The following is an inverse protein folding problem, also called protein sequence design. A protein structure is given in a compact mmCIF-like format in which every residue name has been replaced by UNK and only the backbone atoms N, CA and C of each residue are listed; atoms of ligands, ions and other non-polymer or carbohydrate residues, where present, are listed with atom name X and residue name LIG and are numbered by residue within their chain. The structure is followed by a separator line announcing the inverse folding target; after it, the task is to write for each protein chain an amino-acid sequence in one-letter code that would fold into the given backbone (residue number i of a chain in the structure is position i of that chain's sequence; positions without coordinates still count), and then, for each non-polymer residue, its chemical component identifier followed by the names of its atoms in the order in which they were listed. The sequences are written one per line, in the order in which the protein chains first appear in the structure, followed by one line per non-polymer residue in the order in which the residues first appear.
data_IF_450172841341
#
_entry.id   IF_450172841341
#
_cell.length_a   1.000
_cell.length_b   1.000
_cell.length_c   1.000
_cell.angle_alpha   90.00
_cell.angle_beta   90.00
_cell.angle_gamma   90.00
#
_symmetry.space_group_name_H-M   'P 1'
#
loop_
_entity.id
_entity.type
_entity.pdbx_description
1 polymer ?
#
# COMPACT_ATOMS: atom_id res chain seq x y z
N UNK A 1 41.41 52.09 9.90
CA UNK A 1 40.58 53.39 9.70
C UNK A 1 39.32 53.34 10.94
N UNK A 2 39.16 54.84 10.92
CA UNK A 2 38.50 55.57 12.13
C UNK A 2 38.21 54.40 13.12
N UNK A 3 38.38 54.87 15.01
CA UNK A 3 37.84 56.38 15.23
C UNK A 3 37.87 56.05 16.53
N UNK A 4 38.66 56.09 17.51
CA UNK A 4 38.55 57.55 18.41
C UNK A 4 37.48 58.20 19.12
N UNK A 5 37.32 57.79 20.18
CA UNK A 5 37.05 59.20 21.06
C UNK A 5 35.96 58.53 22.45
N UNK A 6 37.08 58.88 23.66
CA UNK A 6 37.11 59.43 25.17
C UNK A 6 35.87 60.13 25.21
N UNK A 7 35.23 60.04 26.03
CA UNK A 7 34.44 61.04 27.20
C UNK A 7 35.38 60.80 28.44
N UNK A 8 35.39 61.77 29.91
CA UNK A 8 36.08 61.66 30.51
C UNK A 8 34.72 62.80 31.09
N UNK A 9 34.54 62.02 32.22
CA UNK A 9 33.27 63.33 33.20
C UNK A 9 33.77 63.16 34.65
N UNK A 10 34.97 64.28 35.03
CA UNK A 10 35.26 64.31 36.40
C UNK A 10 33.50 64.89 36.84
N UNK A 11 33.04 64.61 38.04
CA UNK A 11 32.48 65.78 38.94
C UNK A 11 32.73 65.54 40.16
N UNK A 12 33.06 66.52 40.93
CA UNK A 12 32.80 67.27 42.52
C UNK A 12 33.08 66.33 43.40
N UNK A 13 33.98 66.98 44.05
CA UNK A 13 34.35 66.68 45.95
C UNK A 13 32.93 67.32 46.28
N UNK A 14 32.51 66.48 47.26
CA UNK A 14 32.25 67.48 48.67
C UNK A 14 33.06 66.69 49.83
N UNK A 15 33.82 67.39 50.21
CA UNK A 15 34.15 67.23 51.36
C UNK A 15 32.92 66.62 52.63
N UNK A 16 32.68 65.81 52.93
CA UNK A 16 31.87 65.46 54.23
C UNK A 16 32.77 65.05 55.05
N UNK A 17 32.93 65.88 56.52
CA UNK A 17 34.15 65.59 57.53
C UNK A 17 32.90 64.89 58.28
N UNK A 18 33.41 63.90 59.12
CA UNK A 18 32.59 63.13 60.13
C UNK A 18 33.10 63.83 61.14
N UNK A 19 31.99 64.03 62.14
CA UNK A 19 33.12 64.27 63.75
C UNK A 19 33.35 63.27 64.23
N UNK A 20 34.36 63.86 65.66
CA UNK A 20 35.45 63.20 65.97
C UNK A 20 34.67 61.39 66.48
N UNK A 21 35.44 60.69 66.65
CA UNK A 21 35.94 59.44 67.09
C UNK A 21 34.93 59.07 68.65
N UNK A 22 33.70 58.81 68.60
CA UNK A 22 33.12 58.38 69.71
C UNK A 22 34.04 56.59 69.70
N UNK A 23 34.83 56.52 70.75
CA UNK A 23 35.61 55.20 71.00
C UNK A 23 34.42 54.23 71.63
N UNK A 24 34.13 53.62 70.85
CA UNK A 24 33.02 52.94 71.01
C UNK A 24 33.88 51.38 71.24
N UNK A 25 33.92 50.76 72.83
CA UNK A 25 34.86 49.66 72.98
C UNK A 25 34.46 48.46 72.23
N UNK A 26 35.47 47.66 71.85
CA UNK A 26 35.54 46.22 71.05
C UNK A 26 34.37 45.15 71.86
N UNK A 27 33.24 44.89 71.28
CA UNK A 27 32.68 43.76 71.62
C UNK A 27 33.45 42.87 71.51
N UNK A 28 34.22 42.48 72.35
CA UNK A 28 34.86 40.75 72.63
C UNK A 28 33.78 40.07 72.27
N UNK A 29 34.58 38.83 71.66
CA UNK A 29 33.70 37.75 71.39
C UNK A 29 32.57 37.07 71.31
N UNK A 30 31.61 37.55 70.67
CA UNK A 30 30.26 36.74 70.27
C UNK A 30 29.83 36.63 68.66
N UNK A 31 31.00 37.11 67.56
CA UNK A 31 30.75 36.62 65.95
C UNK A 31 32.09 35.59 65.82
N UNK A 32 32.82 35.07 66.35
CA UNK A 32 33.38 33.65 65.70
C UNK A 32 32.86 32.36 65.71
N UNK A 33 32.00 32.00 66.90
CA UNK A 33 30.74 30.59 66.51
C UNK A 33 30.23 30.74 65.54
N UNK A 34 29.28 31.47 65.10
CA UNK A 34 28.71 32.00 64.29
C UNK A 34 29.08 31.78 62.11
N UNK A 35 30.56 31.90 62.15
CA UNK A 35 31.19 31.93 60.95
C UNK A 35 32.03 30.48 60.93
N UNK A 36 31.83 29.77 62.04
CA UNK A 36 32.56 28.46 62.17
C UNK A 36 31.66 27.29 61.49
N UNK A 37 30.21 27.64 62.67
CA UNK A 37 29.41 26.89 61.99
C UNK A 37 28.71 27.22 61.08
N UNK A 38 28.97 28.56 60.60
CA UNK A 38 28.29 28.59 58.78
C UNK A 38 29.19 27.78 57.97
N UNK A 39 30.60 27.84 57.91
CA UNK A 39 31.43 26.74 57.39
C UNK A 39 31.19 25.50 57.43
N UNK A 40 31.35 24.78 58.76
CA UNK A 40 30.67 23.42 58.84
C UNK A 40 29.64 23.19 58.47
N UNK A 41 28.58 23.53 58.10
CA UNK A 41 27.24 23.55 57.57
C UNK A 41 27.09 24.09 56.14
N UNK A 42 28.30 24.86 55.49
CA UNK A 42 28.24 24.68 53.82
C UNK A 42 28.93 23.45 53.55
N UNK A 43 30.28 23.35 54.60
CA UNK A 43 31.10 21.67 54.02
C UNK A 43 30.07 20.60 53.88
N UNK A 44 29.47 20.07 54.83
CA UNK A 44 28.04 19.05 55.08
C UNK A 44 27.36 19.31 53.46
N UNK A 45 26.84 20.29 53.67
CA UNK A 45 26.10 20.34 52.10
C UNK A 45 26.80 20.13 51.04
N UNK A 46 27.63 20.67 51.13
CA UNK A 46 28.47 20.64 49.68
C UNK A 46 29.04 18.78 49.54
N UNK A 47 29.62 17.95 50.52
CA UNK A 47 29.60 16.70 50.71
C UNK A 47 28.40 15.77 50.88
N UNK A 48 27.18 16.35 50.99
CA UNK A 48 25.90 15.52 50.47
C UNK A 48 25.75 15.84 48.97
N UNK A 49 25.66 17.50 48.31
CA UNK A 49 25.62 17.52 46.86
C UNK A 49 26.56 16.89 46.57
N UNK A 50 27.94 16.33 46.83
CA UNK A 50 28.82 15.43 45.99
C UNK A 50 28.41 14.49 45.75
N UNK A 51 27.77 13.87 47.11
CA UNK A 51 27.42 12.16 46.89
C UNK A 51 26.51 12.01 46.41
N UNK A 52 25.27 13.12 46.48
CA UNK A 52 23.69 12.97 45.68
C UNK A 52 24.14 13.06 44.18
N UNK A 53 25.66 13.89 42.94
CA UNK A 53 25.86 13.74 41.89
C UNK A 53 26.68 12.67 41.74
N UNK A 54 27.33 11.95 43.18
CA UNK A 54 28.35 11.10 42.24
C UNK A 54 27.21 9.97 42.30
N UNK A 55 26.02 10.01 43.33
CA UNK A 55 25.38 8.14 42.96
C UNK A 55 24.36 8.21 41.45
N UNK A 56 23.68 9.99 41.54
CA UNK A 56 22.81 10.10 40.10
C UNK A 56 24.38 10.05 38.77
N UNK A 57 25.69 9.85 38.68
CA UNK A 57 26.25 9.98 38.22
C UNK A 57 26.31 8.40 37.39
N UNK A 58 26.62 7.40 39.03
CA UNK A 58 26.69 5.94 38.87
C UNK A 58 25.49 5.45 38.57
N UNK A 59 24.33 5.77 38.24
CA UNK A 59 22.79 5.73 37.91
C UNK A 59 23.19 5.76 36.84
N UNK A 60 23.08 6.63 36.10
CA UNK A 60 22.99 7.16 34.97
C UNK A 60 24.14 6.85 34.12
N UNK A 61 25.40 6.38 34.50
CA UNK A 61 26.37 5.55 33.93
C UNK A 61 26.26 4.15 33.51
N UNK A 62 25.27 3.29 34.89
CA UNK A 62 24.81 1.95 34.86
C UNK A 62 23.49 2.25 33.49
N UNK A 63 22.38 2.48 33.64
CA UNK A 63 21.47 3.00 32.67
C UNK A 63 21.77 3.01 31.21
N UNK A 64 23.36 3.58 30.65
CA UNK A 64 24.05 3.95 29.76
C UNK A 64 24.40 2.51 29.33
N UNK A 65 25.16 1.70 30.39
CA UNK A 65 25.37 -0.04 30.05
C UNK A 65 24.51 -0.33 29.30
N UNK A 66 23.49 -0.35 30.34
CA UNK A 66 22.21 -1.22 30.03
C UNK A 66 21.91 -0.72 28.33
N UNK A 67 21.73 -0.21 27.93
CA UNK A 67 20.94 0.70 27.32
C UNK A 67 22.16 0.07 26.07
N UNK A 68 23.47 0.28 25.92
CA UNK A 68 24.38 0.02 24.92
C UNK A 68 24.58 -1.75 24.87
N UNK A 69 24.15 -2.13 25.62
CA UNK A 69 23.82 -3.82 25.24
C UNK A 69 22.68 -3.93 24.92
N UNK A 70 21.37 -3.59 25.15
CA UNK A 70 20.23 -4.19 24.35
C UNK A 70 20.74 -3.76 23.04
N UNK A 71 21.19 -2.20 22.77
CA UNK A 71 21.23 -2.02 21.23
C UNK A 71 22.66 -2.91 20.82
N UNK A 72 23.54 -3.51 21.27
CA UNK A 72 24.61 -4.25 20.46
C UNK A 72 23.84 -5.62 20.38
N UNK A 73 22.58 -6.04 21.47
CA UNK A 73 21.72 -7.35 21.13
C UNK A 73 20.73 -7.28 20.03
N UNK A 74 20.41 -6.11 19.57
CA UNK A 74 19.29 -5.46 18.58
C UNK A 74 20.20 -5.73 17.04
N UNK A 75 21.41 -5.01 17.76
CA UNK A 75 21.94 -5.20 16.41
C UNK A 75 22.51 -6.72 15.49
N UNK A 76 22.80 -7.69 16.59
CA UNK A 76 23.39 -8.76 16.15
C UNK A 76 21.93 -9.60 15.65
N UNK A 77 20.92 -9.39 15.93
CA UNK A 77 19.41 -9.78 16.09
C UNK A 77 19.23 -9.16 14.51
N UNK A 78 19.45 -8.18 14.37
CA UNK A 78 19.27 -7.63 12.65
C UNK A 78 20.36 -7.89 11.81
N UNK A 79 21.63 -8.12 11.97
CA UNK A 79 22.41 -8.73 11.09
C UNK A 79 22.03 -10.69 11.18
N UNK A 80 21.83 -11.16 12.11
CA UNK A 80 21.22 -12.58 11.94
C UNK A 80 19.86 -12.85 10.84
N UNK A 81 18.89 -11.73 11.48
CA UNK A 81 17.55 -11.77 10.23
C UNK A 81 18.03 -11.22 8.89
N UNK A 82 18.97 -10.60 8.90
CA UNK A 82 19.55 -10.27 7.50
C UNK A 82 20.62 -11.39 6.71
N UNK A 83 21.19 -12.41 7.45
CA UNK A 83 22.10 -13.41 7.14
C UNK A 83 21.09 -14.49 6.42
N UNK A 84 19.76 -14.46 7.36
CA UNK A 84 19.12 -15.74 7.10
C UNK A 84 18.19 -15.77 5.80
N UNK A 85 17.90 -14.05 5.85
CA UNK A 85 17.13 -13.64 4.20
C UNK A 85 18.33 -13.59 3.09
N UNK A 86 19.35 -13.72 3.55
CA UNK A 86 20.59 -13.69 2.63
C UNK A 86 20.70 -15.20 2.13
N UNK A 87 20.51 -15.95 3.12
CA UNK A 87 20.68 -17.96 3.08
C UNK A 87 19.54 -18.45 2.54
N UNK A 88 18.03 -17.49 2.63
CA UNK A 88 16.85 -18.30 2.07
C UNK A 88 16.90 -17.27 0.31
N UNK A 89 17.43 -16.42 0.22
CA UNK A 89 17.68 -15.73 -1.43
C UNK A 89 18.83 -16.65 -2.23
N UNK A 90 20.16 -17.20 -1.70
CA UNK A 90 20.78 -17.76 -2.14
C UNK A 90 20.37 -19.21 -2.39
N UNK A 91 19.74 -20.05 -1.87
CA UNK A 91 18.83 -21.01 -2.13
C UNK A 91 17.92 -21.01 -3.06
N UNK A 92 16.96 -19.98 -3.16
CA UNK A 92 16.07 -19.93 -4.03
C UNK A 92 16.43 -19.57 -5.61
N UNK A 93 17.92 -19.51 -6.04
CA UNK A 93 18.97 -18.71 -7.13
C UNK A 93 18.96 -20.00 -8.10
N UNK A 94 17.88 -20.14 -9.47
CA UNK A 94 17.84 -21.09 -10.67
C UNK A 94 19.21 -20.63 -10.70
N UNK A 95 20.28 -21.56 -10.89
CA UNK A 95 21.42 -21.51 -11.33
C UNK A 95 21.84 -21.80 -12.42
N UNK A 96 20.46 -22.25 -13.57
CA UNK A 96 19.83 -22.40 -15.04
C UNK A 96 19.38 -21.11 -16.12
N UNK A 97 19.04 -20.45 -14.89
CA UNK A 97 18.62 -18.88 -15.68
C UNK A 97 19.06 -17.60 -14.36
N UNK A 98 19.96 -17.02 -14.63
CA UNK A 98 20.76 -15.91 -13.77
C UNK A 98 19.48 -14.50 -14.02
N UNK A 99 18.87 -14.35 -12.67
CA UNK A 99 17.93 -13.37 -12.51
C UNK A 99 16.57 -13.95 -12.13
N UNK A 100 16.46 -15.72 -12.30
CA UNK A 100 14.88 -15.97 -11.77
C UNK A 100 15.12 -16.36 -10.46
N UNK A 101 14.21 -15.80 -9.66
CA UNK A 101 13.77 -16.27 -8.03
C UNK A 101 12.77 -17.14 -8.07
N UNK A 102 13.23 -18.46 -8.04
CA UNK A 102 12.64 -19.59 -7.85
C UNK A 102 11.43 -19.44 -7.03
N UNK A 103 10.12 -18.42 -7.51
CA UNK A 103 8.94 -18.59 -6.39
C UNK A 103 8.56 -20.09 -6.50
N UNK A 104 8.72 -20.44 -5.37
CA UNK A 104 8.29 -21.63 -4.91
C UNK A 104 6.53 -21.94 -5.69
N UNK A 105 5.96 -22.58 -6.05
CA UNK A 105 4.82 -23.00 -6.76
C UNK A 105 4.32 -22.88 -5.82
N UNK A 106 3.07 -21.83 -5.22
CA UNK A 106 2.59 -22.26 -4.05
C UNK A 106 1.23 -23.40 -4.38
N UNK A 107 1.18 -23.82 -5.48
CA UNK A 107 0.51 -24.76 -5.73
C UNK A 107 0.44 -25.93 -5.78
N UNK A 108 -0.45 -26.71 -4.87
CA UNK A 108 -0.56 -28.01 -4.73
C UNK A 108 -0.50 -28.69 -5.85
N UNK A 109 0.43 -29.47 -6.61
CA UNK A 109 0.42 -30.32 -8.16
C UNK A 109 -1.10 -31.43 -7.58
N UNK A 110 -2.18 -30.76 -8.39
CA UNK A 110 -3.65 -31.58 -8.67
C UNK A 110 -3.24 -32.42 -9.70
N UNK A 111 -3.95 -33.76 -9.64
CA UNK A 111 -3.68 -34.81 -10.57
C UNK A 111 -4.45 -34.39 -12.09
N UNK A 112 -5.47 -33.85 -12.18
CA UNK A 112 -5.31 -32.86 -12.83
C UNK A 112 -4.68 -31.84 -13.53
N UNK A 113 -4.13 -30.83 -12.88
CA UNK A 113 -2.59 -30.16 -13.22
C UNK A 113 -1.65 -30.85 -14.05
N UNK A 114 -1.40 -32.51 -13.45
CA UNK A 114 -0.33 -32.88 -13.98
C UNK A 114 -0.61 -33.77 -15.55
N UNK A 115 -1.95 -34.06 -15.46
CA UNK A 115 -2.66 -34.58 -16.87
C UNK A 115 -2.49 -33.36 -17.91
N UNK A 116 -2.77 -32.14 -17.22
CA UNK A 116 -2.94 -31.13 -18.60
C UNK A 116 -1.19 -30.76 -18.64
N UNK A 117 -0.53 -30.60 -17.71
CA UNK A 117 0.80 -30.21 -18.63
C UNK A 117 1.30 -31.02 -19.24
N UNK A 118 1.26 -32.54 -19.57
CA UNK A 118 1.55 -33.55 -20.45
C UNK A 118 0.89 -32.79 -21.73
N UNK A 119 -0.40 -31.98 -22.05
CA UNK A 119 -0.92 -31.65 -23.13
C UNK A 119 -0.09 -30.39 -24.04
N UNK A 120 0.18 -30.26 -25.00
CA UNK A 120 0.71 -29.23 -25.97
C UNK A 120 0.26 -28.08 -25.71
N UNK A 121 -1.32 -28.10 -25.92
CA UNK A 121 -2.12 -27.04 -25.77
C UNK A 121 -2.78 -26.80 -24.39
N UNK A 122 -3.32 -25.66 -23.77
CA UNK A 122 -3.65 -25.98 -22.74
C UNK A 122 -5.38 -25.37 -23.11
N UNK A 123 -5.59 -26.06 -22.05
CA UNK A 123 -7.58 -26.37 -22.22
C UNK A 123 -7.83 -25.03 -22.23
N UNK A 124 -7.78 -23.88 -21.40
CA UNK A 124 -8.14 -22.32 -21.65
C UNK A 124 -7.74 -21.95 -23.27
N UNK A 125 -6.84 -22.03 -23.70
CA UNK A 125 -6.44 -21.61 -24.96
C UNK A 125 -7.56 -22.26 -26.20
N UNK A 126 -7.78 -23.89 -26.24
CA UNK A 126 -8.55 -24.32 -26.78
C UNK A 126 -10.17 -24.15 -26.60
N UNK A 127 -10.79 -23.32 -25.45
CA UNK A 127 -11.72 -23.07 -25.25
C UNK A 127 -11.85 -21.74 -25.45
N UNK A 128 -11.00 -20.92 -25.82
CA UNK A 128 -10.97 -19.21 -26.43
C UNK A 128 -11.15 -19.54 -27.51
N UNK A 129 -10.19 -20.49 -28.50
CA UNK A 129 -10.29 -20.61 -29.73
C UNK A 129 -11.68 -21.15 -30.18
N UNK A 130 -12.71 -21.67 -29.52
CA UNK A 130 -13.53 -22.61 -29.72
C UNK A 130 -14.96 -21.27 -29.81
N UNK A 131 -14.64 -20.18 -28.66
CA UNK A 131 -15.09 -19.06 -28.43
C UNK A 131 -15.03 -18.06 -30.15
N UNK A 132 -13.69 -18.20 -30.45
CA UNK A 132 -13.70 -17.32 -31.27
C UNK A 132 -14.38 -18.00 -32.84
N UNK A 133 -14.00 -19.29 -33.01
CA UNK A 133 -14.57 -19.72 -34.29
C UNK A 133 -16.13 -19.68 -34.19
N UNK A 134 -17.10 -20.16 -33.20
CA UNK A 134 -17.85 -19.63 -32.97
C UNK A 134 -18.58 -17.84 -33.15
N UNK A 135 -18.20 -17.25 -32.28
CA UNK A 135 -18.52 -15.81 -32.88
C UNK A 135 -17.77 -15.31 -34.83
N UNK A 136 -17.35 -15.87 -35.10
CA UNK A 136 -17.05 -16.28 -36.65
C UNK A 136 -18.31 -16.74 -37.43
N UNK A 137 -19.07 -17.85 -36.92
CA UNK A 137 -19.56 -18.66 -37.57
C UNK A 137 -21.01 -17.59 -37.44
N UNK A 138 -21.41 -16.82 -36.47
CA UNK A 138 -22.39 -16.26 -36.04
C UNK A 138 -23.59 -15.73 -37.26
N UNK A 139 -23.12 -15.89 -38.28
CA UNK A 139 -23.59 -15.34 -39.38
C UNK A 139 -24.56 -16.51 -40.51
N UNK A 140 -23.61 -17.56 -39.94
CA UNK A 140 -23.99 -18.84 -40.91
C UNK A 140 -25.38 -19.72 -40.19
N UNK A 141 -25.48 -19.45 -38.58
CA UNK A 141 -26.28 -20.08 -38.01
C UNK A 141 -27.55 -19.25 -37.35
N UNK A 142 -28.60 -19.71 -37.27
CA UNK A 142 -29.48 -19.36 -37.01
C UNK A 142 -29.50 -18.71 -34.95
N UNK A 143 -29.94 -17.41 -35.07
CA UNK A 143 -29.64 -16.80 -33.85
C UNK A 143 -30.12 -17.33 -32.65
N UNK A 144 -31.09 -18.60 -32.66
CA UNK A 144 -31.53 -18.72 -31.64
C UNK A 144 -30.79 -20.19 -30.98
N UNK A 145 -29.82 -20.50 -32.05
CA UNK A 145 -28.70 -21.76 -31.98
C UNK A 145 -27.53 -21.31 -31.50
N UNK A 146 -27.31 -20.56 -31.95
CA UNK A 146 -26.44 -19.28 -31.64
C UNK A 146 -26.05 -18.78 -30.35
N UNK A 147 -27.36 -18.60 -29.75
CA UNK A 147 -27.07 -17.93 -28.35
C UNK A 147 -27.11 -19.26 -27.45
N UNK A 148 -27.32 -20.35 -27.81
CA UNK A 148 -27.36 -21.28 -26.80
C UNK A 148 -26.27 -22.16 -27.20
N UNK A 149 -25.50 -21.92 -28.26
CA UNK A 149 -24.01 -22.70 -28.33
C UNK A 149 -23.34 -21.78 -27.81
N UNK A 150 -23.37 -20.04 -27.94
CA UNK A 150 -22.60 -19.65 -27.20
C UNK A 150 -22.44 -19.38 -25.69
N UNK A 151 -24.16 -19.80 -25.34
CA UNK A 151 -24.06 -20.36 -23.70
C UNK A 151 -23.40 -21.34 -23.43
N UNK A 152 -22.99 -22.35 -24.10
CA UNK A 152 -22.87 -23.58 -23.74
C UNK A 152 -21.08 -23.57 -23.63
N UNK A 153 -20.38 -22.34 -24.90
CA UNK A 153 -19.46 -22.69 -24.62
C UNK A 153 -18.13 -21.66 -24.16
N UNK A 154 -19.27 -20.41 -23.42
CA UNK A 154 -18.60 -19.54 -22.54
C UNK A 154 -18.91 -20.23 -21.30
N UNK A 155 -19.95 -21.59 -20.51
CA UNK A 155 -19.31 -22.03 -19.47
C UNK A 155 -18.13 -23.18 -19.84
N UNK A 156 -18.32 -23.44 -20.84
CA UNK A 156 -16.79 -24.54 -21.05
C UNK A 156 -15.41 -23.90 -20.89
N UNK A 157 -15.56 -22.57 -21.34
CA UNK A 157 -14.44 -21.91 -21.29
C UNK A 157 -14.15 -21.19 -19.76
N UNK A 158 -15.22 -21.02 -18.79
CA UNK A 158 -15.06 -20.71 -17.44
C UNK A 158 -14.59 -21.81 -16.76
N UNK A 159 -15.15 -23.44 -16.38
CA UNK A 159 -14.26 -24.33 -16.32
C UNK A 159 -13.47 -24.47 -16.67
N UNK A 160 -12.62 -24.44 -18.09
CA UNK A 160 -11.67 -24.39 -18.00
C UNK A 160 -10.27 -23.78 -18.11
N UNK A 161 -11.04 -22.26 -16.97
CA UNK A 161 -10.10 -20.93 -16.51
C UNK A 161 -10.10 -20.05 -16.90
N UNK A 162 -10.52 -19.95 -18.23
CA UNK A 162 -10.73 -18.59 -19.05
C UNK A 162 -11.01 -17.41 -18.26
N UNK A 163 -10.57 -16.55 -18.13
CA UNK A 163 -10.72 -14.83 -17.28
C UNK A 163 -12.04 -14.76 -18.02
N UNK A 164 -12.90 -14.15 -17.20
CA UNK A 164 -14.23 -13.38 -17.19
C UNK A 164 -13.74 -12.35 -17.87
N UNK A 165 -12.34 -11.67 -17.47
CA UNK A 165 -11.98 -10.39 -18.09
C UNK A 165 -11.33 -10.41 -19.31
N UNK A 166 -11.52 -11.58 -20.05
CA UNK A 166 -11.10 -11.95 -21.47
C UNK A 166 -11.12 -11.31 -22.79
N UNK A 167 -10.84 -10.77 -23.34
CA UNK A 167 -11.34 -10.00 -24.62
C UNK A 167 -12.66 -11.18 -25.24
N UNK A 168 -11.99 -12.70 -25.38
CA UNK A 168 -13.28 -13.87 -26.08
C UNK A 168 -14.38 -13.56 -25.10
N UNK A 169 -14.14 -13.18 -24.26
CA UNK A 169 -15.80 -13.66 -23.20
C UNK A 169 -16.59 -12.11 -22.92
N UNK A 170 -15.76 -11.30 -23.47
CA UNK A 170 -16.24 -10.11 -23.64
C UNK A 170 -17.25 -9.26 -24.94
N UNK A 171 -16.86 -9.91 -25.66
CA UNK A 171 -17.18 -10.23 -26.75
C UNK A 171 -17.90 -11.46 -27.69
N UNK A 172 -18.05 -12.12 -26.60
CA UNK A 172 -19.28 -13.11 -26.34
C UNK A 172 -20.01 -12.79 -25.80
N UNK A 173 -20.04 -11.86 -24.61
CA UNK A 173 -20.75 -12.15 -23.98
C UNK A 173 -21.94 -10.36 -24.32
N UNK A 174 -21.20 -9.45 -25.46
CA UNK A 174 -21.90 -8.74 -26.46
C UNK A 174 -22.58 -8.97 -27.61
N UNK A 175 -22.33 -9.98 -27.54
CA UNK A 175 -23.00 -10.91 -28.95
C UNK A 175 -24.22 -11.58 -28.16
N UNK A 176 -23.90 -12.21 -27.33
CA UNK A 176 -25.66 -12.73 -26.64
C UNK A 176 -26.25 -11.61 -26.26
N UNK A 177 -25.85 -10.87 -25.92
CA UNK A 177 -26.79 -9.84 -25.71
C UNK A 177 -27.45 -8.83 -27.12
N UNK A 178 -26.68 -8.74 -28.24
CA UNK A 178 -27.50 -8.83 -29.52
C UNK A 178 -28.33 -9.77 -29.85
N UNK A 179 -28.25 -10.84 -29.56
CA UNK A 179 -28.94 -12.07 -29.71
C UNK A 179 -30.09 -12.37 -29.58
N UNK A 180 -30.33 -12.15 -27.67
CA UNK A 180 -31.34 -12.14 -26.84
C UNK A 180 -32.28 -10.81 -27.51
N UNK A 181 -31.77 -9.58 -27.72
CA UNK A 181 -32.46 -8.28 -28.20
C UNK A 181 -32.99 -8.76 -29.43
N UNK A 182 -32.55 -8.88 -30.39
CA UNK A 182 -33.14 -9.66 -31.61
C UNK A 182 -34.07 -10.68 -31.58
N UNK A 183 -33.85 -11.83 -30.43
CA UNK A 183 -34.57 -12.27 -30.83
C UNK A 183 -35.91 -12.42 -29.73
N UNK A 184 -35.79 -11.09 -28.86
CA UNK A 184 -36.68 -10.49 -28.62
C UNK A 184 -37.71 -9.63 -29.32
N UNK A 185 -36.73 -8.77 -29.90
CA UNK A 185 -37.42 -8.32 -30.92
C UNK A 185 -38.65 -9.07 -32.14
N UNK A 186 -38.25 -10.13 -32.64
CA UNK A 186 -38.59 -10.74 -33.63
C UNK A 186 -39.40 -11.42 -32.67
N UNK A 187 -39.49 -11.66 -31.52
CA UNK A 187 -41.03 -12.42 -30.73
C UNK A 187 -42.03 -11.49 -30.02
N UNK A 188 -41.54 -9.94 -30.77
CA UNK A 188 -42.57 -9.03 -30.00
C UNK A 188 -43.96 -9.26 -30.97
N UNK A 189 -45.22 -8.50 -30.28
CA UNK A 189 -46.16 -9.11 -31.26
C UNK A 189 -46.48 -8.08 -32.00
N UNK A 190 -46.73 -8.81 -33.32
CA UNK A 190 -46.84 -7.90 -34.49
C UNK A 190 -47.55 -6.43 -34.20
N UNK A 191 -46.89 -5.43 -34.65
CA UNK A 191 -47.61 -4.27 -34.65
C UNK A 191 -49.08 -4.40 -34.79
N UNK A 192 -50.31 -3.55 -33.91
CA UNK A 192 -51.28 -3.30 -33.76
C UNK A 192 -51.64 -2.64 -35.14
N UNK A 193 -50.77 -1.59 -35.66
CA UNK A 193 -50.72 -1.35 -36.74
C UNK A 193 -50.34 -1.54 -38.16
N UNK A 194 -49.44 -2.57 -38.28
CA UNK A 194 -49.27 -4.03 -39.29
C UNK A 194 -50.41 -4.72 -39.47
N UNK A 195 -51.09 -5.06 -38.12
CA UNK A 195 -52.60 -6.10 -38.48
C UNK A 195 -53.56 -4.79 -39.04
N UNK A 196 -53.48 -3.44 -38.61
CA UNK A 196 -54.80 -2.97 -39.06
C UNK A 196 -54.49 -2.40 -40.63
N UNK A 197 -52.92 -2.07 -41.00
CA UNK A 197 -52.61 -2.15 -42.56
C UNK A 197 -53.00 -3.08 -43.10
N UNK A 198 -52.45 -4.48 -42.50
CA UNK A 198 -52.52 -5.79 -43.35
C UNK A 198 -54.25 -6.01 -43.91
N UNK A 199 -55.32 -5.51 -42.52
CA UNK A 199 -56.48 -5.81 -43.02
C UNK A 199 -57.39 -4.64 -43.83
N UNK A 200 -56.39 -3.62 -44.09
CA UNK A 200 -56.84 -2.62 -45.13
C UNK A 200 -56.34 -3.07 -46.52
N UNK A 201 -55.38 -3.69 -46.69
CA UNK A 201 -54.60 -3.67 -48.07
C UNK A 201 -54.33 -5.31 -48.35
N UNK A 202 -55.00 -5.91 -47.68
CA UNK A 202 -54.28 -7.52 -47.84
C UNK A 202 -55.41 -8.22 -48.46
N UNK A 203 -57.01 -7.11 -49.13
CA UNK A 203 -57.61 -7.71 -49.71
C UNK A 203 -57.19 -7.07 -51.63
N UNK A 204 -55.99 -6.26 -51.38
CA UNK A 204 -55.72 -5.73 -52.81
C UNK A 204 -54.66 -7.01 -53.46
N UNK A 205 -55.06 -7.96 -53.16
CA UNK A 205 -53.89 -8.64 -54.13
C UNK A 205 -54.11 -7.87 -55.56
N UNK A 206 -53.17 -7.54 -56.34
CA UNK A 206 -52.60 -7.36 -57.50
C UNK A 206 -52.76 -8.67 -58.60
N UNK A 207 -54.38 -8.36 -59.51
CA UNK A 207 -54.10 -9.51 -60.48
C UNK A 207 -53.14 -9.72 -60.93
N UNK A 208 -52.19 -10.99 -60.79
CA UNK A 208 -50.91 -11.12 -61.45
C UNK A 208 -51.09 -11.07 -63.18
N UNK A 209 -50.52 -9.87 -63.67
CA UNK A 209 -50.60 -9.74 -65.26
C UNK A 209 -50.56 -11.18 -66.17
N UNK A 210 -52.05 -11.54 -66.52
CA UNK A 210 -52.38 -12.71 -67.59
C UNK A 210 -51.55 -12.47 -68.67
N UNK A 211 -50.38 -12.22 -68.55
CA UNK A 211 -49.58 -12.15 -70.02
C UNK A 211 -49.18 -13.18 -70.07
N UNK A 212 -49.69 -14.70 -70.49
CA UNK A 212 -49.28 -16.15 -71.29
C UNK A 212 -50.47 -16.47 -72.49
N UNK A 213 -50.45 -15.89 -72.96
CA UNK A 213 -51.68 -16.00 -74.23
C UNK A 213 -51.72 -15.35 -75.47
N UNK A 214 -51.12 -15.50 -76.06
CA UNK A 214 -50.86 -15.36 -77.96
C UNK A 214 -49.51 -14.91 -78.56
#
# INVERSE_FOLDING_TARGET
MLGLLFAASMAAVQLHTPPPAARRQPPRAAVVMGWADAQRKMREQQAKAYEQRTAEQQKAAAAAALRREEEAEEARARKEADARRAAEYVDNLDFRYPGGVATQPTSILTREGIANAQRLNSPAILAEQALLDAMKRSGEIPAAQMKEELQRLMEKATVAGVSEASPAQKQAKQLLGVLSASLEAASAPADPMDDAVNAIFGEYVMPEDVDDAL
#
